data_IF_438793544247
#
_entry.id   IF_438793544247
#
_cell.length_a   1.000
_cell.length_b   1.000
_cell.length_c   1.000
_cell.angle_alpha   90.00
_cell.angle_beta   90.00
_cell.angle_gamma   90.00
#
_symmetry.space_group_name_H-M   'P 1'
#
loop_
_entity.id
_entity.type
_entity.pdbx_description
1 polymer ?
#
# COMPACT_ATOMS: atom_id res chain seq x y z
N UNK A 1 8.83 -15.49 14.28
CA UNK A 1 7.21 -14.97 14.57
C UNK A 1 7.03 -13.41 14.51
N UNK A 2 7.49 -12.27 13.92
CA UNK A 2 7.70 -11.07 14.10
C UNK A 2 6.55 -10.36 14.60
N UNK A 3 5.91 -10.53 16.37
CA UNK A 3 4.50 -10.15 17.08
C UNK A 3 4.39 -8.64 17.20
N UNK A 4 5.46 -7.95 15.84
CA UNK A 4 4.58 -6.48 16.34
C UNK A 4 3.58 -5.94 15.15
N UNK A 5 2.34 -5.49 15.71
CA UNK A 5 1.39 -5.27 14.84
C UNK A 5 1.77 -3.71 14.15
N UNK A 6 1.86 -3.54 13.27
CA UNK A 6 2.32 -2.29 12.46
C UNK A 6 1.23 -0.76 13.34
N UNK A 7 2.23 0.06 13.85
CA UNK A 7 1.29 1.11 14.77
C UNK A 7 0.43 1.60 13.81
N UNK A 8 -0.62 1.00 14.11
CA UNK A 8 -1.75 1.76 13.64
C UNK A 8 -1.51 4.00 13.53
N UNK A 9 -1.14 3.70 12.18
CA UNK A 9 -0.30 5.10 11.62
C UNK A 9 -0.81 6.28 12.45
N UNK A 10 -0.89 6.40 13.74
CA UNK A 10 -0.89 7.82 14.01
C UNK A 10 0.50 8.51 14.40
N UNK A 11 0.12 9.51 12.96
CA UNK A 11 0.48 10.23 12.57
C UNK A 11 0.28 11.97 12.30
N UNK A 12 0.90 13.25 12.26
CA UNK A 12 0.13 14.41 11.91
C UNK A 12 -0.42 13.92 10.40
N UNK A 13 -1.49 14.69 10.06
CA UNK A 13 -2.44 15.02 8.99
C UNK A 13 -1.83 16.69 8.95
N UNK A 14 -1.63 16.53 7.02
CA UNK A 14 -1.69 18.30 6.71
C UNK A 14 -2.69 18.89 5.90
N UNK A 15 -3.26 19.66 6.68
CA UNK A 15 -4.49 20.13 6.09
C UNK A 15 -4.27 21.87 5.48
N UNK A 16 -4.88 21.92 4.56
CA UNK A 16 -4.68 22.96 3.39
C UNK A 16 -5.70 24.28 4.24
N UNK A 17 -5.82 25.62 3.37
CA UNK A 17 -6.89 26.22 3.82
C UNK A 17 -8.19 26.10 2.88
N UNK A 18 -8.22 25.04 1.74
CA UNK A 18 -8.91 24.98 0.73
C UNK A 18 -9.74 23.50 0.71
N UNK A 19 -9.31 23.06 2.45
CA UNK A 19 -9.89 21.85 2.49
C UNK A 19 -9.39 20.17 2.25
N UNK A 20 -8.19 20.19 1.81
CA UNK A 20 -7.35 19.32 1.10
C UNK A 20 -6.51 18.79 2.33
N UNK A 21 -6.03 17.61 2.26
CA UNK A 21 -6.04 16.71 3.24
C UNK A 21 -4.66 15.72 2.72
N UNK A 22 -3.67 16.33 3.09
CA UNK A 22 -2.22 14.83 2.93
C UNK A 22 -1.52 14.25 4.11
N UNK A 23 -1.81 12.58 3.68
CA UNK A 23 -1.28 11.75 5.30
C UNK A 23 -0.09 11.31 4.81
N UNK A 24 0.57 11.61 5.15
CA UNK A 24 2.28 10.83 4.84
C UNK A 24 2.46 9.92 5.82
N UNK A 25 1.73 8.69 6.42
CA UNK A 25 1.59 7.45 7.01
C UNK A 25 2.84 6.55 6.54
N UNK A 26 4.04 6.56 6.99
CA UNK A 26 4.47 5.64 6.36
C UNK A 26 4.64 3.77 7.40
N UNK A 27 3.92 2.53 6.44
CA UNK A 27 3.69 1.62 7.31
C UNK A 27 4.94 0.20 6.31
N UNK A 28 4.82 -0.54 7.45
CA UNK A 28 5.62 -1.86 7.20
C UNK A 28 4.34 -2.66 6.07
N UNK A 29 4.62 -2.91 4.78
CA UNK A 29 3.90 -4.09 4.43
C UNK A 29 4.18 -5.02 4.04
N UNK A 30 3.68 -6.25 4.64
CA UNK A 30 3.86 -7.66 4.44
C UNK A 30 3.13 -8.52 3.64
N UNK A 31 3.02 -8.83 2.50
CA UNK A 31 2.50 -9.30 1.37
C UNK A 31 3.21 -11.32 1.43
N UNK A 32 2.26 -11.95 1.21
CA UNK A 32 2.52 -13.23 0.53
C UNK A 32 2.43 -13.08 -1.09
N UNK A 33 3.71 -13.89 -1.49
CA UNK A 33 4.13 -14.05 -2.60
C UNK A 33 4.19 -15.34 -2.92
N UNK A 34 4.16 -16.28 -4.12
CA UNK A 34 4.79 -17.23 -4.93
C UNK A 34 5.74 -17.20 -5.36
N UNK A 35 6.96 -17.85 -5.09
CA UNK A 35 8.40 -17.78 -5.57
C UNK A 35 8.72 -18.75 -6.11
N UNK A 36 9.01 -18.77 -7.66
CA UNK A 36 9.69 -19.59 -8.54
C UNK A 36 10.84 -19.69 -8.65
N UNK A 37 11.30 -21.34 -7.95
CA UNK A 37 13.07 -21.34 -7.68
C UNK A 37 13.45 -22.06 -9.09
N UNK A 38 13.01 -22.36 -9.62
CA UNK A 38 13.15 -22.92 -11.83
C UNK A 38 14.88 -22.23 -12.06
N UNK A 39 15.34 -20.89 -12.02
CA UNK A 39 16.56 -20.79 -12.18
C UNK A 39 17.53 -20.39 -11.07
N UNK A 40 17.12 -20.71 -9.71
CA UNK A 40 18.03 -20.30 -8.83
C UNK A 40 19.56 -20.82 -8.91
N UNK A 41 20.50 -19.65 -8.59
CA UNK A 41 20.34 -18.33 -7.81
C UNK A 41 20.01 -17.20 -9.02
N UNK A 42 19.79 -17.31 -10.65
CA UNK A 42 19.33 -16.02 -10.99
C UNK A 42 17.89 -16.12 -11.37
N UNK A 43 17.08 -16.54 -10.90
CA UNK A 43 15.68 -16.42 -10.66
C UNK A 43 15.27 -15.12 -10.73
N UNK A 44 13.90 -14.54 -11.28
CA UNK A 44 13.17 -13.47 -10.84
C UNK A 44 12.09 -13.57 -10.25
N UNK A 45 11.71 -12.42 -9.28
CA UNK A 45 10.22 -12.41 -8.90
C UNK A 45 9.29 -11.53 -8.85
N UNK A 46 8.35 -11.91 -9.34
CA UNK A 46 7.28 -10.71 -9.14
C UNK A 46 5.87 -11.09 -8.09
N UNK A 47 6.05 -10.09 -7.25
CA UNK A 47 5.07 -9.68 -5.82
C UNK A 47 4.48 -8.47 -6.29
N UNK A 48 2.90 -8.76 -6.09
CA UNK A 48 2.17 -7.60 -6.12
C UNK A 48 1.60 -7.30 -4.89
N UNK A 49 1.67 -6.25 -4.81
CA UNK A 49 0.18 -5.32 -3.72
C UNK A 49 -0.64 -5.12 -4.31
N UNK A 50 -1.69 -5.54 -3.40
CA UNK A 50 -3.25 -4.66 -3.29
C UNK A 50 -3.42 -3.61 -2.53
N UNK A 51 -3.63 -2.63 -2.80
CA UNK A 51 -4.46 -1.48 -1.71
C UNK A 51 -5.89 -1.61 -2.24
N UNK A 52 -6.58 -1.08 -0.90
CA UNK A 52 -8.10 -0.71 -1.42
C UNK A 52 -8.74 -0.40 -0.08
N UNK A 53 -9.27 0.39 -0.18
CA UNK A 53 -10.78 0.58 1.23
C UNK A 53 -11.32 -1.14 1.51
N UNK A 54 -11.30 -1.32 2.57
CA UNK A 54 -11.72 -2.42 3.45
C UNK A 54 -13.52 -2.14 3.35
N UNK A 55 -14.14 -1.36 3.81
CA UNK A 55 -15.11 -1.20 3.92
C UNK A 55 -15.85 -0.20 3.30
N UNK A 56 -15.71 0.66 2.08
CA UNK A 56 -16.17 1.22 1.80
C UNK A 56 -16.06 0.57 -0.21
N UNK A 57 -17.28 0.86 -1.02
CA UNK A 57 -17.00 -0.11 -1.77
C UNK A 57 -16.50 1.06 -3.05
N UNK A 58 -16.52 1.20 -4.40
CA UNK A 58 -16.11 1.98 -5.33
C UNK A 58 -16.82 3.31 -5.90
N UNK A 59 -18.26 2.74 -5.08
CA UNK A 59 -19.26 3.68 -5.61
C UNK A 59 -18.95 4.96 -4.47
N UNK A 60 -18.42 4.65 -3.16
CA UNK A 60 -18.27 5.27 -1.88
C UNK A 60 -17.12 6.11 -2.49
N UNK A 61 -16.14 5.51 -2.37
CA UNK A 61 -14.60 5.98 -2.51
C UNK A 61 -13.98 4.94 -3.69
N UNK A 62 -12.98 6.01 -4.55
CA UNK A 62 -11.94 6.06 -5.47
C UNK A 62 -10.63 6.07 -4.95
N UNK A 63 -9.84 5.12 -4.98
CA UNK A 63 -8.90 4.91 -4.65
C UNK A 63 -7.55 5.57 -6.11
N UNK A 64 -7.14 6.44 -6.03
CA UNK A 64 -6.03 6.73 -6.83
C UNK A 64 -4.69 6.37 -6.69
N UNK A 65 -3.39 6.20 -7.49
CA UNK A 65 -2.23 6.27 -7.23
C UNK A 65 -1.65 7.54 -8.23
N UNK A 66 -1.45 8.22 -6.75
CA UNK A 66 -1.01 9.68 -6.64
C UNK A 66 -0.26 9.91 -8.24
N UNK A 67 1.20 8.84 -8.48
CA UNK A 67 1.80 8.65 -9.47
C UNK A 67 1.54 7.84 -10.91
N UNK A 68 0.30 7.48 -11.06
CA UNK A 68 0.18 6.64 -11.82
C UNK A 68 -0.54 7.37 -13.76
N UNK A 69 0.35 7.89 -14.04
CA UNK A 69 0.32 7.78 -15.55
C UNK A 69 0.99 6.66 -16.78
N UNK A 70 0.08 6.18 -17.11
CA UNK A 70 0.35 5.24 -18.13
C UNK A 70 0.74 3.89 -17.46
N UNK A 71 0.26 2.92 -17.61
CA UNK A 71 0.78 1.68 -18.82
C UNK A 71 0.04 2.15 -19.97
#
# INVERSE_FOLDING_TARGET
>A
ADTQPPASASTNVVLRHDGAVRWDAPAITRSSCRVDVSAFPFDAQRCGLTFGSWTHGGHQLDVRARGGGAS
#
